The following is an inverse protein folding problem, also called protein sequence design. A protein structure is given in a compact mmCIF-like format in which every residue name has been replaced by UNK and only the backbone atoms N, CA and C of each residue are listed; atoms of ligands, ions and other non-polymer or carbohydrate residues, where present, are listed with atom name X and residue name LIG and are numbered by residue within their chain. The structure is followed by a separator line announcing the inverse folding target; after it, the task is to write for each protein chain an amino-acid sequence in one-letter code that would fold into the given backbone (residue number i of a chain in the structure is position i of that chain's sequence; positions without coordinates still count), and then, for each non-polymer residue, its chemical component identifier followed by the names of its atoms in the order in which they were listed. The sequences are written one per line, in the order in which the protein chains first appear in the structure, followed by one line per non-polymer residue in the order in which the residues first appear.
data_IF_108057471631
#
_entry.id   IF_108057471631
#
_cell.length_a   1.000
_cell.length_b   1.000
_cell.length_c   1.000
_cell.angle_alpha   90.00
_cell.angle_beta   90.00
_cell.angle_gamma   90.00
#
_symmetry.space_group_name_H-M   'P 1'
#
loop_
_entity.id
_entity.type
_entity.pdbx_description
1 polymer ?
#
# COMPACT_ATOMS: atom_id res chain seq x y z
N UNK A 1 9.00 -4.50 13.29
CA UNK A 1 7.68 -3.05 13.07
C UNK A 1 6.87 -2.67 14.58
N UNK A 2 6.73 -4.18 15.53
CA UNK A 2 5.70 -3.91 16.49
C UNK A 2 5.71 -3.71 18.08
N UNK A 3 6.98 -3.22 18.07
CA UNK A 3 7.01 -2.70 19.43
C UNK A 3 6.80 -0.90 18.95
N UNK A 4 7.82 -0.19 17.69
CA UNK A 4 7.20 1.35 17.66
C UNK A 4 5.96 1.52 17.85
N UNK A 5 5.38 0.74 16.94
CA UNK A 5 3.42 0.95 17.39
C UNK A 5 3.18 0.53 18.48
N UNK A 6 3.25 -0.19 19.28
CA UNK A 6 2.81 -0.79 20.70
C UNK A 6 3.34 0.76 21.58
N UNK A 7 4.63 1.15 21.37
CA UNK A 7 4.86 2.60 22.40
C UNK A 7 4.49 3.70 21.98
N UNK A 8 3.83 4.04 20.48
CA UNK A 8 2.89 5.64 20.40
C UNK A 8 1.79 4.86 20.67
N UNK A 9 0.92 4.09 20.80
CA UNK A 9 -0.29 3.81 21.49
C UNK A 9 0.03 3.74 22.41
N UNK A 10 0.51 3.59 23.51
CA UNK A 10 0.79 3.51 24.85
C UNK A 10 1.31 5.44 25.51
N UNK A 11 1.87 6.05 24.17
CA UNK A 11 2.10 7.39 24.86
C UNK A 11 1.81 8.51 24.02
N UNK A 12 0.18 8.03 23.09
CA UNK A 12 -0.88 8.80 22.69
C UNK A 12 -0.55 9.74 21.19
N UNK A 13 0.86 8.85 20.95
CA UNK A 13 1.31 8.97 19.85
C UNK A 13 0.00 9.50 18.88
N UNK A 14 0.20 10.27 17.86
CA UNK A 14 -0.55 10.77 16.87
C UNK A 14 -0.40 10.11 15.76
N UNK A 15 -0.76 9.63 14.97
CA UNK A 15 -0.80 9.18 13.67
C UNK A 15 -1.47 9.66 12.49
N UNK A 16 -0.64 10.41 11.90
CA UNK A 16 -1.20 11.10 10.44
C UNK A 16 0.01 10.71 9.44
N UNK A 17 -1.36 11.23 8.27
CA UNK A 17 -0.70 11.67 6.91
C UNK A 17 -1.24 10.29 6.28
N UNK A 18 -1.92 10.29 6.17
CA UNK A 18 -2.41 8.37 5.63
C UNK A 18 -1.81 8.83 4.03
N UNK A 19 -1.03 7.04 3.99
CA UNK A 19 -0.54 6.71 2.39
C UNK A 19 -1.58 7.37 1.58
N UNK A 20 -0.84 8.00 0.30
CA UNK A 20 -1.25 8.42 -1.16
C UNK A 20 -1.13 7.19 -1.62
N UNK A 21 -2.89 6.88 -2.53
CA UNK A 21 -2.91 6.08 -3.76
C UNK A 21 -2.98 6.41 -4.59
N UNK A 22 -2.37 5.68 -5.73
CA UNK A 22 -2.94 6.22 -6.86
C UNK A 22 -3.04 5.38 -8.28
N UNK A 23 -3.73 4.27 -7.82
CA UNK A 23 -4.05 2.34 -8.47
C UNK A 23 -4.72 2.61 -9.58
N UNK A 24 -3.98 2.56 -11.06
CA UNK A 24 -4.48 2.39 -12.52
C UNK A 24 -5.09 0.62 -12.33
N UNK A 25 -5.92 0.42 -13.16
CA UNK A 25 -6.23 -0.81 -13.43
C UNK A 25 -6.14 -1.02 -14.94
N UNK A 26 -5.54 -2.14 -15.28
CA UNK A 26 -5.90 -2.74 -16.51
C UNK A 26 -6.78 -4.54 -16.75
N UNK A 27 -7.83 -4.31 -17.30
CA UNK A 27 -8.66 -5.08 -17.28
C UNK A 27 -8.57 -6.34 -18.78
N UNK A 28 -7.42 -7.31 -18.01
CA UNK A 28 -6.88 -8.55 -19.33
C UNK A 28 -8.21 -9.08 -19.77
N UNK A 29 -9.17 -9.86 -19.36
CA UNK A 29 -10.28 -10.52 -19.83
C UNK A 29 -11.19 -10.31 -18.64
N UNK A 30 -12.43 -11.00 -19.13
CA UNK A 30 -14.09 -10.89 -18.14
C UNK A 30 -13.76 -11.89 -16.94
N UNK A 31 -12.25 -12.75 -16.83
CA UNK A 31 -12.31 -13.04 -15.20
C UNK A 31 -10.44 -12.75 -14.78
N UNK A 32 -10.03 -11.84 -15.01
CA UNK A 32 -8.68 -11.37 -14.93
C UNK A 32 -8.16 -10.00 -15.47
N UNK A 33 -7.59 -9.04 -14.09
CA UNK A 33 -7.50 -7.44 -14.50
C UNK A 33 -5.70 -7.44 -13.13
N UNK A 34 -5.23 -6.43 -13.67
CA UNK A 34 -4.01 -5.85 -13.20
C UNK A 34 -4.36 -4.82 -12.58
N UNK A 35 -4.18 -4.70 -11.37
CA UNK A 35 -3.62 -3.18 -10.67
C UNK A 35 -1.91 -2.85 -10.10
N UNK A 36 -1.88 -1.74 -10.74
CA UNK A 36 -0.61 -0.76 -10.30
C UNK A 36 -0.95 0.14 -9.60
N UNK A 37 -0.04 0.61 -8.62
CA UNK A 37 -0.65 2.02 -7.72
C UNK A 37 0.97 2.04 -7.01
N UNK A 38 1.09 3.49 -7.17
CA UNK A 38 2.73 4.17 -6.75
C UNK A 38 1.94 4.61 -5.55
N UNK A 39 2.17 3.73 -4.41
CA UNK A 39 1.86 3.91 -3.14
C UNK A 39 3.04 5.11 -2.46
N UNK A 40 2.63 6.47 -2.30
CA UNK A 40 3.56 7.26 -1.75
C UNK A 40 2.80 6.81 0.25
N UNK A 41 4.30 6.73 0.82
CA UNK A 41 3.72 7.10 2.40
C UNK A 41 4.76 7.32 3.06
N UNK A 42 5.30 8.81 2.42
CA UNK A 42 6.17 9.51 2.53
C UNK A 42 5.50 10.64 3.83
N UNK A 43 4.42 10.69 3.42
CA UNK A 43 3.52 11.43 4.43
C UNK A 43 3.00 11.12 6.21
N UNK A 44 3.10 9.54 5.49
CA UNK A 44 2.64 9.14 6.91
C UNK A 44 3.68 8.68 8.14
N UNK A 45 3.29 9.63 9.67
CA UNK A 45 4.14 9.81 10.80
C UNK A 45 3.64 8.89 11.88
N UNK A 46 4.49 7.94 12.59
CA UNK A 46 4.19 7.53 13.69
C UNK A 46 4.80 9.05 14.57
N UNK A 47 4.21 9.46 15.60
CA UNK A 47 5.07 10.54 16.13
C UNK A 47 5.94 11.47 15.29
N UNK A 48 6.93 12.43 15.72
CA UNK A 48 7.36 13.36 14.93
C UNK A 48 8.47 12.83 14.29
N UNK A 49 8.79 11.51 14.02
CA UNK A 49 9.41 10.60 13.36
C UNK A 49 8.71 10.41 11.92
N UNK A 50 9.18 11.24 10.54
CA UNK A 50 8.40 10.84 9.51
C UNK A 50 9.30 9.62 8.71
N UNK A 51 8.55 8.89 8.23
CA UNK A 51 8.90 8.12 7.32
C UNK A 51 9.49 8.20 5.95
N UNK A 52 10.89 8.20 5.83
CA UNK A 52 11.13 8.60 5.06
C UNK A 52 11.52 7.57 4.08
N UNK A 53 10.55 7.53 3.15
CA UNK A 53 10.73 6.29 2.39
C UNK A 53 10.13 6.89 0.90
N UNK A 54 10.99 6.69 0.23
CA UNK A 54 10.76 6.74 -1.74
C UNK A 54 8.79 6.37 -1.84
N UNK A 55 8.49 6.61 -2.76
CA UNK A 55 7.19 5.76 -3.05
C UNK A 55 7.62 4.87 -4.03
N UNK A 56 6.55 3.61 -3.85
CA UNK A 56 6.85 2.18 -4.04
C UNK A 56 5.98 1.90 -4.80
N UNK A 57 6.18 1.26 -6.02
CA UNK A 57 5.41 0.25 -7.06
C UNK A 57 4.33 -0.48 -6.32
N UNK A 58 3.47 -1.00 -6.26
CA UNK A 58 2.54 -2.22 -5.86
C UNK A 58 1.77 -2.60 -6.92
N UNK A 59 2.01 -4.26 -7.66
CA UNK A 59 1.17 -4.71 -8.52
C UNK A 59 0.60 -5.73 -7.36
N UNK A 60 -0.85 -5.81 -8.16
CA UNK A 60 -1.49 -7.02 -7.63
C UNK A 60 -2.77 -7.75 -8.79
N UNK A 61 -2.38 -9.11 -9.18
CA UNK A 61 -3.16 -9.76 -10.03
C UNK A 61 -4.34 -10.24 -9.47
N UNK A 62 -6.00 -9.80 -9.71
CA UNK A 62 -6.99 -9.96 -9.80
C UNK A 62 -7.65 -11.38 -10.84
N UNK A 63 -8.33 -11.89 -10.11
CA UNK A 63 -9.24 -13.31 -10.56
C UNK A 63 -10.67 -12.81 -10.02
N UNK A 64 -11.58 -13.19 -11.23
CA UNK A 64 -12.75 -13.04 -10.56
C UNK A 64 -13.43 -14.48 -10.52
N UNK A 65 -13.85 -14.86 -8.97
CA UNK A 65 -14.41 -16.33 -9.20
C UNK A 65 -15.60 -16.45 -8.91
N UNK A 66 -16.47 -15.57 -9.78
CA UNK A 66 -17.88 -15.87 -10.17
C UNK A 66 -18.98 -15.43 -9.43
N UNK A 67 -18.24 -14.71 -8.03
CA UNK A 67 -18.88 -13.85 -7.23
C UNK A 67 -18.05 -12.46 -6.68
N UNK A 68 -16.36 -12.85 -6.64
CA UNK A 68 -15.79 -11.40 -6.40
C UNK A 68 -14.50 -11.51 -7.27
N UNK A 69 -14.30 -10.41 -7.09
CA UNK A 69 -12.63 -9.70 -7.32
C UNK A 69 -11.81 -10.46 -6.34
N UNK A 70 -10.85 -11.33 -6.27
CA UNK A 70 -9.58 -11.81 -5.40
C UNK A 70 -8.50 -11.42 -5.74
N UNK A 71 -7.75 -11.02 -4.76
CA UNK A 71 -6.15 -10.78 -5.43
C UNK A 71 -5.53 -12.45 -5.35
N UNK A 72 -5.14 -12.44 -6.49
CA UNK A 72 -4.39 -13.69 -7.03
C UNK A 72 -2.43 -13.67 -6.68
N UNK A 73 -2.46 -12.81 -6.42
CA UNK A 73 -0.71 -12.44 -6.50
C UNK A 73 -0.53 -10.85 -6.28
N UNK A 74 0.28 -10.30 -4.98
CA UNK A 74 0.82 -9.05 -4.61
C UNK A 74 1.92 -9.08 -5.08
N UNK A 75 2.71 -8.15 -5.50
CA UNK A 75 4.07 -7.66 -5.48
C UNK A 75 4.44 -6.22 -5.19
N UNK A 76 5.11 -6.14 -4.04
CA UNK A 76 5.35 -4.81 -3.41
C UNK A 76 7.08 -4.54 -3.74
N UNK A 77 7.36 -3.73 -4.41
CA UNK A 77 8.52 -2.90 -5.27
C UNK A 77 9.32 -2.93 -4.11
N UNK A 78 10.87 -2.38 -4.45
CA UNK A 78 11.46 -1.59 -3.50
C UNK A 78 11.63 -0.01 -3.52
N UNK A 79 11.27 0.93 -2.71
CA UNK A 79 11.29 2.19 -2.68
C UNK A 79 12.04 2.66 -4.12
N UNK A 80 11.87 3.65 -4.91
CA UNK A 80 12.07 4.40 -6.09
C UNK A 80 11.81 3.59 -7.36
N UNK A 81 10.49 2.86 -7.16
CA UNK A 81 10.62 2.17 -8.22
C UNK A 81 8.96 2.07 -9.20
N UNK A 82 8.48 3.68 -8.90
CA UNK A 82 7.33 4.83 -8.80
C UNK A 82 8.70 5.69 -9.77
#
# INVERSE_FOLDING_TARGET
MTQALRDARQTGGDVSGEPVLDPEVLIESSGSAQVTDCLDDSSWRLSAQSASAEPRRVDAGLVHDGLAWRVSDLRIWEPGTC
#
